data_IF_794487867581
#
_entry.id   IF_794487867581
#
_cell.length_a   1.000
_cell.length_b   1.000
_cell.length_c   1.000
_cell.angle_alpha   90.00
_cell.angle_beta   90.00
_cell.angle_gamma   90.00
#
_symmetry.space_group_name_H-M   'P 1'
#
loop_
_entity.id
_entity.type
_entity.pdbx_description
1 polymer ?
#
# COMPACT_ATOMS: atom_id res chain seq x y z
N UNK A 1 -25.55 -47.80 -12.66
CA UNK A 1 -26.48 -46.00 -12.74
C UNK A 1 -25.98 -45.34 -14.20
N UNK A 2 -26.72 -45.85 -15.13
CA UNK A 2 -26.93 -44.69 -16.06
C UNK A 2 -26.73 -43.39 -15.92
N UNK A 3 -25.41 -42.63 -16.26
CA UNK A 3 -25.24 -41.40 -16.64
C UNK A 3 -26.31 -41.09 -17.90
N UNK A 4 -27.07 -39.98 -17.73
CA UNK A 4 -27.80 -39.44 -18.91
C UNK A 4 -27.45 -38.17 -18.73
N UNK A 5 -26.86 -37.66 -19.94
CA UNK A 5 -26.33 -36.35 -20.31
C UNK A 5 -27.05 -35.47 -21.13
N UNK A 6 -27.60 -34.14 -21.17
CA UNK A 6 -27.93 -33.49 -22.10
C UNK A 6 -27.05 -32.16 -22.99
N UNK A 7 -27.11 -32.15 -24.41
CA UNK A 7 -26.46 -31.05 -24.94
C UNK A 7 -27.34 -29.98 -25.07
N UNK A 8 -26.81 -28.72 -24.24
CA UNK A 8 -27.29 -27.19 -24.27
C UNK A 8 -26.20 -26.42 -24.58
N UNK A 9 -27.27 -24.79 -25.29
CA UNK A 9 -25.86 -24.10 -25.50
C UNK A 9 -25.70 -23.49 -25.18
N UNK A 10 -23.68 -22.66 -24.82
CA UNK A 10 -23.37 -21.89 -23.80
C UNK A 10 -23.39 -20.70 -24.75
N UNK A 11 -24.26 -19.94 -24.03
CA UNK A 11 -23.75 -18.61 -25.19
C UNK A 11 -22.62 -17.89 -24.20
N UNK A 12 -22.18 -18.16 -23.24
CA UNK A 12 -20.61 -17.45 -22.61
C UNK A 12 -19.81 -17.80 -23.17
N UNK A 13 -19.47 -19.61 -23.91
CA UNK A 13 -18.39 -20.16 -24.96
C UNK A 13 -19.08 -19.82 -26.57
N UNK A 14 -20.05 -19.75 -27.02
CA UNK A 14 -20.40 -20.00 -28.20
C UNK A 14 -20.49 -21.21 -28.85
N UNK A 15 -20.55 -22.35 -27.96
CA UNK A 15 -20.98 -23.51 -28.67
C UNK A 15 -21.73 -24.28 -27.75
N UNK A 16 -22.24 -25.52 -28.32
CA UNK A 16 -22.95 -26.65 -27.66
C UNK A 16 -22.05 -27.54 -26.83
N UNK A 17 -22.35 -27.55 -25.30
CA UNK A 17 -21.83 -28.15 -24.51
C UNK A 17 -22.27 -29.57 -23.87
N UNK A 18 -22.00 -30.36 -23.15
CA UNK A 18 -22.71 -32.00 -22.69
C UNK A 18 -22.64 -31.51 -21.17
N UNK A 19 -24.16 -31.34 -20.45
CA UNK A 19 -23.90 -31.09 -19.46
C UNK A 19 -24.85 -32.38 -18.38
N UNK A 20 -24.73 -32.95 -17.96
CA UNK A 20 -25.41 -33.76 -17.13
C UNK A 20 -27.16 -33.41 -16.39
N UNK A 21 -27.45 -34.43 -16.81
CA UNK A 21 -29.39 -34.38 -17.26
C UNK A 21 -29.90 -33.35 -16.03
N UNK A 22 -28.98 -33.49 -14.83
CA UNK A 22 -29.61 -33.33 -13.56
C UNK A 22 -28.64 -31.55 -13.00
N UNK A 23 -28.39 -31.42 -13.98
CA UNK A 23 -27.76 -29.95 -14.20
C UNK A 23 -28.84 -29.12 -14.59
N UNK A 24 -29.52 -28.57 -12.70
CA UNK A 24 -30.28 -27.21 -13.30
C UNK A 24 -29.54 -26.08 -13.81
N UNK A 25 -30.37 -25.34 -14.98
CA UNK A 25 -30.41 -24.09 -14.88
C UNK A 25 -30.12 -23.19 -13.97
N UNK A 26 -29.10 -22.59 -12.96
CA UNK A 26 -28.75 -21.82 -12.27
C UNK A 26 -29.10 -20.51 -13.48
N UNK A 27 -30.05 -19.57 -13.44
CA UNK A 27 -30.22 -18.23 -13.55
C UNK A 27 -29.23 -17.48 -12.73
N UNK A 28 -28.58 -18.03 -12.23
CA UNK A 28 -27.74 -17.22 -10.84
C UNK A 28 -26.52 -16.78 -11.31
N UNK A 29 -26.03 -15.94 -12.27
CA UNK A 29 -24.86 -14.97 -12.37
C UNK A 29 -24.91 -13.94 -10.87
N UNK A 30 -25.97 -13.99 -10.57
CA UNK A 30 -25.70 -13.12 -9.17
C UNK A 30 -25.03 -13.52 -7.98
N UNK A 31 -25.62 -14.75 -8.10
CA UNK A 31 -24.90 -15.74 -6.78
C UNK A 31 -23.34 -16.26 -7.18
N UNK A 32 -23.07 -16.66 -8.03
CA UNK A 32 -21.58 -16.76 -7.84
C UNK A 32 -20.71 -15.30 -7.89
N UNK A 33 -21.01 -14.09 -8.59
CA UNK A 33 -20.38 -13.15 -7.89
C UNK A 33 -19.65 -12.74 -6.67
N UNK A 34 -21.68 -12.92 -5.97
CA UNK A 34 -21.24 -12.69 -4.32
C UNK A 34 -20.96 -13.81 -3.98
N UNK A 35 -20.42 -14.94 -4.20
CA UNK A 35 -20.00 -16.11 -3.45
C UNK A 35 -18.08 -16.19 -3.60
N UNK A 36 -17.49 -15.28 -4.95
CA UNK A 36 -16.30 -15.11 -5.31
C UNK A 36 -15.64 -14.19 -4.46
N UNK A 37 -16.91 -12.74 -4.46
CA UNK A 37 -16.53 -11.69 -3.72
C UNK A 37 -16.76 -11.99 -1.94
N UNK A 38 -17.33 -13.07 -1.79
CA UNK A 38 -17.12 -13.70 -0.02
C UNK A 38 -16.31 -14.17 0.37
N UNK A 39 -15.63 -15.00 -0.89
CA UNK A 39 -14.47 -15.83 -0.48
C UNK A 39 -13.42 -14.87 -0.56
N UNK A 40 -13.34 -13.80 -1.34
CA UNK A 40 -12.03 -13.11 -1.45
C UNK A 40 -12.10 -11.74 -0.05
N UNK A 41 -13.11 -11.37 0.48
CA UNK A 41 -13.40 -11.38 1.50
C UNK A 41 -13.04 -11.78 3.15
N UNK A 42 -13.04 -13.41 2.71
CA UNK A 42 -13.34 -14.65 3.94
C UNK A 42 -11.02 -14.18 3.70
N UNK A 43 -10.52 -14.33 2.45
CA UNK A 43 -9.17 -15.33 2.79
C UNK A 43 -8.35 -13.23 3.27
N UNK A 44 -9.37 -11.94 3.16
CA UNK A 44 -9.26 -10.96 3.64
C UNK A 44 -8.97 -10.66 5.09
N UNK A 45 -9.78 -12.02 5.52
CA UNK A 45 -9.92 -11.51 7.08
C UNK A 45 -9.22 -11.97 7.97
N UNK A 46 -8.63 -12.70 7.31
CA UNK A 46 -7.09 -13.59 8.30
C UNK A 46 -5.53 -13.07 7.22
N UNK A 47 -5.44 -12.90 6.54
CA UNK A 47 -4.11 -12.11 5.88
C UNK A 47 -4.19 -10.59 6.17
N UNK A 48 -3.73 -9.75 7.47
CA UNK A 48 -3.30 -8.71 7.20
C UNK A 48 -2.84 -8.17 6.18
N UNK A 49 -3.07 -8.18 4.92
CA UNK A 49 -2.68 -7.61 3.71
C UNK A 49 -2.62 -5.93 4.38
N UNK A 50 -1.43 -5.98 4.21
CA UNK A 50 -1.87 -3.89 4.19
C UNK A 50 -2.64 -3.41 3.15
N UNK A 51 -3.30 -2.20 3.54
CA UNK A 51 -3.76 -1.75 2.31
C UNK A 51 -3.00 -2.00 1.24
N UNK A 52 -4.50 -2.10 0.00
CA UNK A 52 -3.80 -2.30 -1.00
C UNK A 52 -2.83 -1.00 -1.46
N UNK A 53 -1.87 -1.32 -2.54
CA UNK A 53 -1.08 -0.31 -3.17
C UNK A 53 -2.44 0.49 -4.08
N UNK A 54 -2.61 1.64 -3.82
CA UNK A 54 -3.67 2.26 -4.25
C UNK A 54 -2.87 3.23 -5.59
N UNK A 55 -2.69 2.67 -6.59
CA UNK A 55 -2.39 3.62 -7.33
C UNK A 55 -3.69 4.24 -7.75
N UNK A 56 -3.33 5.75 -7.75
CA UNK A 56 -4.23 6.37 -8.50
C UNK A 56 -4.50 6.57 -10.01
N UNK A 57 -5.81 5.67 -10.51
CA UNK A 57 -6.25 5.24 -11.87
C UNK A 57 -7.42 6.50 -12.21
N UNK A 58 -6.42 6.98 -13.28
CA UNK A 58 -7.67 8.36 -14.04
C UNK A 58 -8.55 7.72 -14.46
N UNK A 59 -9.59 8.30 -14.61
CA UNK A 59 -10.84 7.97 -15.30
C UNK A 59 -10.64 7.48 -16.97
N UNK A 60 -9.48 7.76 -17.67
CA UNK A 60 -9.11 7.27 -18.93
C UNK A 60 -8.14 6.18 -18.59
N UNK A 61 -7.90 5.68 -17.47
CA UNK A 61 -7.12 4.61 -17.51
C UNK A 61 -5.69 4.95 -17.69
N UNK A 62 -4.81 6.29 -17.14
CA UNK A 62 -4.15 6.31 -17.33
C UNK A 62 -3.11 6.06 -15.73
N UNK A 63 -2.39 6.21 -15.58
CA UNK A 63 -1.53 5.66 -13.86
C UNK A 63 -1.24 7.62 -13.44
N UNK A 64 -2.55 8.30 -12.62
CA UNK A 64 -1.85 9.63 -12.34
C UNK A 64 -0.81 9.45 -11.62
N UNK A 65 0.55 9.66 -11.95
CA UNK A 65 1.81 9.40 -11.11
C UNK A 65 1.76 10.88 -10.06
N UNK A 66 0.98 11.86 -10.22
CA UNK A 66 0.95 12.93 -9.40
C UNK A 66 0.40 12.69 -8.28
N UNK A 67 -0.13 12.01 -7.69
CA UNK A 67 -0.88 12.03 -6.52
C UNK A 67 -0.71 10.50 -5.65
N UNK A 68 0.40 10.04 -6.52
CA UNK A 68 0.59 8.08 -6.19
C UNK A 68 1.12 8.09 -5.16
N UNK A 69 0.88 7.27 -4.10
CA UNK A 69 1.17 6.95 -2.59
C UNK A 69 1.21 5.65 -2.46
N UNK A 70 2.33 5.14 -2.04
CA UNK A 70 2.43 3.90 -1.60
C UNK A 70 2.29 3.65 -0.06
N UNK A 71 1.52 3.43 0.70
CA UNK A 71 1.13 2.74 1.86
C UNK A 71 1.04 1.16 2.09
N UNK A 72 1.94 0.62 3.00
CA UNK A 72 1.68 -0.70 3.14
C UNK A 72 2.13 -0.54 4.77
N UNK A 73 0.74 -0.68 5.63
CA UNK A 73 1.13 -1.09 6.92
C UNK A 73 1.45 -2.50 7.14
N UNK A 74 2.34 -2.73 8.38
CA UNK A 74 1.86 -3.52 9.47
C UNK A 74 1.43 -3.68 10.37
N UNK A 75 0.23 -4.61 10.63
CA UNK A 75 -0.35 -4.82 12.21
C UNK A 75 -1.52 -4.01 12.64
N UNK A 76 -1.92 -4.31 13.81
CA UNK A 76 -2.90 -3.33 14.16
C UNK A 76 -2.93 -1.54 13.86
N UNK A 77 -1.53 -1.27 14.00
CA UNK A 77 -1.46 0.46 13.80
C UNK A 77 -0.84 0.55 12.61
N UNK A 78 -2.16 1.23 12.04
CA UNK A 78 -1.87 1.70 10.40
C UNK A 78 -0.55 2.92 10.83
N UNK A 79 0.08 3.47 9.81
CA UNK A 79 0.70 4.38 9.55
C UNK A 79 -0.50 5.58 9.19
N UNK A 80 0.01 6.75 9.25
CA UNK A 80 -0.27 7.48 9.34
C UNK A 80 0.19 8.44 7.68
N UNK A 81 0.22 8.02 6.33
CA UNK A 81 0.41 8.86 4.94
C UNK A 81 -0.81 9.49 4.63
N UNK A 82 -0.16 10.88 4.40
CA UNK A 82 -1.23 12.10 4.20
C UNK A 82 -0.56 12.56 2.57
N UNK A 83 0.33 12.44 2.16
CA UNK A 83 1.44 13.41 1.57
C UNK A 83 1.39 12.82 -0.13
N UNK A 84 1.76 13.80 -1.15
CA UNK A 84 1.41 13.07 -2.67
C UNK A 84 2.15 12.50 -2.97
N UNK A 85 2.72 11.96 -3.77
CA UNK A 85 3.97 10.97 -4.13
C UNK A 85 4.89 10.35 -3.10
N UNK A 86 4.17 10.09 -2.12
CA UNK A 86 5.29 9.62 -0.26
C UNK A 86 4.94 7.74 -0.86
N UNK A 87 6.18 7.07 0.12
CA UNK A 87 6.24 6.11 0.27
C UNK A 87 6.16 5.71 1.52
N UNK A 88 5.48 4.65 2.06
CA UNK A 88 5.34 5.01 3.37
C UNK A 88 4.88 3.35 3.68
N UNK A 89 6.53 2.25 4.57
CA UNK A 89 5.79 1.24 4.73
C UNK A 89 6.45 0.95 5.96
N UNK A 90 5.68 0.06 6.45
CA UNK A 90 6.07 -0.30 7.84
C UNK A 90 4.78 -0.45 9.22
N UNK A 91 4.99 0.25 10.27
CA UNK A 91 4.45 0.78 11.63
C UNK A 91 4.49 1.66 11.99
N UNK A 92 3.49 2.39 12.20
CA UNK A 92 3.10 3.93 12.78
C UNK A 92 4.29 4.83 12.11
N UNK A 93 4.43 4.86 10.85
CA UNK A 93 5.16 5.71 9.94
C UNK A 93 4.03 7.15 10.07
N UNK A 94 4.65 7.92 9.81
CA UNK A 94 3.74 9.34 9.86
C UNK A 94 4.76 10.04 8.60
N UNK A 95 4.32 10.68 7.35
CA UNK A 95 4.55 11.18 6.66
C UNK A 95 3.47 13.24 6.69
N UNK A 96 3.67 14.00 6.11
CA UNK A 96 2.83 15.63 6.10
C UNK A 96 2.26 15.48 4.92
N UNK A 97 1.65 16.64 4.48
CA UNK A 97 0.99 16.87 3.51
C UNK A 97 1.76 17.24 2.17
N UNK A 98 3.40 17.07 2.29
CA UNK A 98 4.58 17.85 1.42
C UNK A 98 4.77 16.12 0.77
N UNK A 99 5.31 16.98 -0.24
CA UNK A 99 5.76 16.26 -1.65
C UNK A 99 6.50 15.52 -1.58
N UNK A 100 6.21 14.19 -1.63
CA UNK A 100 7.55 13.05 -2.09
C UNK A 100 8.54 12.65 -0.98
N UNK A 101 7.61 12.70 0.16
CA UNK A 101 8.47 12.02 1.50
C UNK A 101 8.15 10.70 1.17
N UNK A 102 9.13 9.94 2.07
CA UNK A 102 9.12 8.79 2.32
C UNK A 102 9.90 8.30 3.77
N UNK A 103 9.22 7.33 4.68
CA UNK A 103 9.15 6.44 5.47
C UNK A 103 9.10 4.96 5.90
N UNK A 104 10.34 4.49 6.30
CA UNK A 104 10.49 3.04 5.82
C UNK A 104 10.62 2.92 7.74
N UNK A 105 9.76 1.59 7.83
CA UNK A 105 10.24 0.98 9.26
C UNK A 105 9.24 1.06 10.84
N UNK A 106 9.96 1.35 11.47
CA UNK A 106 8.80 1.94 12.67
C UNK A 106 8.98 3.17 13.05
N UNK A 107 8.01 3.95 13.24
CA UNK A 107 7.18 4.75 14.31
C UNK A 107 8.30 6.33 13.79
N UNK A 108 8.98 6.17 12.07
CA UNK A 108 9.68 7.03 11.94
C UNK A 108 8.64 8.19 10.98
N UNK A 109 8.91 9.69 10.68
CA UNK A 109 8.55 10.24 11.06
C UNK A 109 9.08 11.76 9.85
N UNK A 110 8.54 11.37 8.07
CA UNK A 110 9.11 12.18 6.99
C UNK A 110 8.17 13.26 6.77
N UNK A 111 8.98 14.22 7.60
CA UNK A 111 7.91 16.29 6.97
C UNK A 111 9.01 16.69 5.97
N UNK A 112 8.34 17.63 5.54
CA UNK A 112 8.68 18.37 4.72
C UNK A 112 8.89 17.77 2.57
N UNK A 113 9.24 18.83 2.27
CA UNK A 113 9.17 18.29 1.05
C UNK A 113 10.44 17.79 0.60
N UNK A 114 10.43 16.68 -0.08
CA UNK A 114 11.06 15.44 -0.01
C UNK A 114 11.79 15.09 1.32
N UNK A 115 10.89 14.60 2.08
CA UNK A 115 11.63 14.40 3.76
C UNK A 115 12.33 12.71 3.09
N UNK A 116 13.17 12.26 3.92
CA UNK A 116 13.67 10.81 4.01
C UNK A 116 13.70 10.73 5.83
N UNK A 117 13.05 9.57 6.11
CA UNK A 117 13.05 8.87 7.25
C UNK A 117 12.97 7.12 7.54
N UNK A 118 14.32 6.39 7.50
CA UNK A 118 14.30 4.92 7.25
C UNK A 118 14.89 4.54 8.81
N UNK A 119 14.26 3.21 9.11
CA UNK A 119 14.46 2.61 10.26
C UNK A 119 13.62 2.85 11.77
N UNK A 120 13.97 3.27 12.78
CA UNK A 120 13.39 3.36 14.22
C UNK A 120 12.95 4.29 14.68
N UNK A 121 12.21 5.09 15.02
CA UNK A 121 12.22 6.61 15.58
C UNK A 121 13.04 7.71 15.08
N UNK A 122 12.84 7.84 13.91
CA UNK A 122 13.91 8.32 12.86
C UNK A 122 12.83 10.17 12.36
N UNK A 123 13.32 11.22 13.38
CA UNK A 123 12.80 12.20 12.27
C UNK A 123 13.44 13.02 11.39
N UNK A 124 12.39 13.20 9.93
CA UNK A 124 13.21 14.08 8.76
C UNK A 124 12.00 15.17 9.04
N UNK A 125 12.40 16.67 9.31
CA UNK A 125 11.54 17.65 9.06
C UNK A 125 11.76 18.54 8.50
N UNK A 126 12.65 19.01 6.89
CA UNK A 126 12.91 19.82 6.54
C UNK A 126 12.79 19.40 5.37
N UNK A 127 13.03 20.39 4.39
CA UNK A 127 13.19 20.33 3.01
C UNK A 127 14.13 19.37 2.36
N UNK A 128 14.16 18.11 1.87
CA UNK A 128 15.25 17.43 1.71
C UNK A 128 15.84 16.94 3.13
N UNK A 129 15.50 16.69 4.35
CA UNK A 129 16.02 16.39 5.21
C UNK A 129 16.22 14.90 5.20
N UNK A 130 17.40 13.97 5.51
CA UNK A 130 17.67 12.62 5.85
C UNK A 130 17.43 12.40 7.13
N UNK A 131 17.06 11.27 7.46
CA UNK A 131 17.64 10.67 8.84
C UNK A 131 17.13 9.04 8.46
N UNK A 132 18.19 8.18 9.04
CA UNK A 132 18.33 7.04 8.54
C UNK A 132 19.24 6.53 9.91
N UNK A 133 18.38 5.05 10.48
CA UNK A 133 19.03 4.03 11.56
C UNK A 133 18.14 4.59 12.66
N UNK A 134 18.40 4.88 13.57
CA UNK A 134 17.38 4.44 14.92
C UNK A 134 17.72 5.68 15.70
N UNK A 135 16.17 6.33 15.83
CA UNK A 135 16.25 7.94 16.84
C UNK A 135 16.79 9.50 16.14
N UNK A 136 17.20 9.22 15.03
CA UNK A 136 17.79 10.23 14.20
C UNK A 136 17.05 11.69 14.01
N UNK A 137 17.24 12.95 14.34
CA UNK A 137 16.59 14.17 13.99
C UNK A 137 17.60 14.74 13.17
N UNK A 138 16.95 14.87 11.74
CA UNK A 138 17.13 15.66 10.90
C UNK A 138 16.34 16.97 10.77
N UNK A 139 16.55 18.22 11.25
CA UNK A 139 15.82 19.72 11.71
C UNK A 139 15.35 20.59 10.30
N UNK A 140 16.18 20.84 9.95
CA UNK A 140 16.20 21.88 9.02
C UNK A 140 16.29 21.26 7.33
N UNK A 141 16.78 21.94 7.06
CA UNK A 141 16.59 22.04 5.15
C UNK A 141 17.96 21.49 4.60
N UNK A 142 18.12 20.45 3.73
CA UNK A 142 18.75 19.44 3.73
C UNK A 142 19.86 19.13 4.43
N UNK A 143 19.34 18.57 5.72
CA UNK A 143 20.16 17.84 6.88
C UNK A 143 20.55 16.76 6.34
N UNK A 144 21.73 16.07 6.69
CA UNK A 144 21.49 14.39 7.10
C UNK A 144 21.96 13.69 8.46
N UNK A 145 21.41 13.30 9.19
CA UNK A 145 21.62 11.82 9.83
C UNK A 145 21.62 11.09 10.13
N UNK A 146 22.65 9.97 10.01
CA UNK A 146 22.76 9.25 10.31
C UNK A 146 23.49 7.99 11.30
N UNK A 147 22.80 7.14 11.62
CA UNK A 147 23.14 5.97 12.53
C UNK A 147 22.03 5.81 13.53
N UNK A 148 23.06 6.23 15.18
CA UNK A 148 21.95 6.56 16.14
C UNK A 148 21.93 7.42 16.90
N UNK A 149 21.06 8.01 17.19
CA UNK A 149 20.52 9.13 17.72
C UNK A 149 21.04 10.52 17.70
N UNK A 150 22.09 10.66 16.66
CA UNK A 150 22.31 11.44 15.49
C UNK A 150 21.39 13.19 15.72
N UNK A 151 21.79 14.27 15.86
CA UNK A 151 20.90 15.49 15.65
C UNK A 151 21.34 16.40 14.83
N UNK A 152 20.92 16.54 13.36
CA UNK A 152 21.47 17.73 12.62
C UNK A 152 20.26 19.04 12.65
N UNK A 153 20.71 19.79 13.02
CA UNK A 153 19.77 20.73 13.63
C UNK A 153 19.87 22.32 12.55
N UNK A 154 21.25 22.71 11.79
CA UNK A 154 21.28 23.58 11.28
C UNK A 154 21.13 23.17 9.76
N UNK A 155 20.76 24.13 8.90
CA UNK A 155 20.22 23.63 7.26
C UNK A 155 22.01 23.74 6.95
N UNK A 156 21.61 22.84 6.17
CA UNK A 156 23.14 21.69 5.25
C UNK A 156 23.26 20.65 6.27
N UNK A 157 23.80 21.18 7.77
CA UNK A 157 23.97 20.22 9.07
C UNK A 157 24.25 18.61 8.41
N UNK A 158 25.39 18.03 8.59
CA UNK A 158 25.41 16.68 8.95
C UNK A 158 26.30 16.27 10.06
N UNK A 159 25.39 14.96 10.39
CA UNK A 159 25.62 14.38 11.38
C UNK A 159 25.87 12.38 11.29
N UNK A 160 27.12 12.01 11.45
CA UNK A 160 26.99 10.81 11.30
C UNK A 160 27.76 10.01 12.77
N UNK A 161 27.00 9.16 13.02
CA UNK A 161 27.59 8.13 14.06
C UNK A 161 26.85 7.66 15.24
N UNK A 162 27.35 7.61 16.70
CA UNK A 162 26.21 6.84 17.53
C UNK A 162 26.15 7.53 18.60
#
# INVERSE_FOLDING_TARGET
MNKVFKVVYSKSKGCYVVVPETAKNNNGKKKVLASVLAGLALVGAGAHMGTPVEAYRSPDGSVNTQNSRIDISANAKPNNSVGVNSIVVGYQNTTDNEEGTTALGANNQAYGNSGLAIGNENYANGGAATAIGAGNEARAGATVALGNKNNANATSAVAVGN
#
